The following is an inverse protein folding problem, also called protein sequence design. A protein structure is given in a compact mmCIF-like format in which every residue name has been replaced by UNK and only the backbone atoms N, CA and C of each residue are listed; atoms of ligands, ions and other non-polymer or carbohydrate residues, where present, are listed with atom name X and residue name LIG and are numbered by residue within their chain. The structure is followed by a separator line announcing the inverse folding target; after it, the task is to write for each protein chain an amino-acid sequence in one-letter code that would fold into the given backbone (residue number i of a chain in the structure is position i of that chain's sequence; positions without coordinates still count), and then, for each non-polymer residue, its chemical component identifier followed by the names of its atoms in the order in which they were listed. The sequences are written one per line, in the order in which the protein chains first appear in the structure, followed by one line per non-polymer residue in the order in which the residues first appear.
data_IF_699994495676
#
_entry.id   IF_699994495676
#
_cell.length_a   1.000
_cell.length_b   1.000
_cell.length_c   1.000
_cell.angle_alpha   90.00
_cell.angle_beta   90.00
_cell.angle_gamma   90.00
#
_symmetry.space_group_name_H-M   'P 1'
#
loop_
_entity.id
_entity.type
_entity.pdbx_description
1 polymer ?
#
# COMPACT_ATOMS: atom_id res chain seq x y z
N UNK A 1 1.29 -20.40 -2.23
CA UNK A 1 0.84 -19.15 -1.28
C UNK A 1 2.05 -18.56 -0.96
N UNK A 2 3.28 -18.94 -1.09
CA UNK A 2 4.81 -18.39 -1.13
C UNK A 2 5.29 -18.56 -2.25
N UNK A 3 6.10 -17.74 -3.14
CA UNK A 3 7.04 -17.83 -4.36
C UNK A 3 8.63 -18.58 -4.24
N UNK A 4 8.64 -18.20 -2.86
CA UNK A 4 10.27 -18.12 -2.55
C UNK A 4 10.61 -18.23 -0.85
N UNK A 5 11.54 -19.24 -0.50
CA UNK A 5 11.98 -18.97 1.05
C UNK A 5 13.49 -18.74 0.42
N UNK A 6 14.17 -17.52 1.38
CA UNK A 6 15.69 -17.66 1.41
C UNK A 6 15.99 -17.22 2.50
N UNK A 7 17.26 -17.54 2.05
CA UNK A 7 18.47 -17.43 3.55
C UNK A 7 19.54 -16.87 3.13
N UNK A 8 19.62 -15.74 3.88
CA UNK A 8 21.10 -14.60 4.11
C UNK A 8 22.05 -14.52 4.61
N UNK A 9 23.11 -14.52 4.20
CA UNK A 9 24.23 -14.44 5.33
C UNK A 9 24.85 -13.03 5.58
N UNK A 10 25.33 -12.66 6.70
CA UNK A 10 26.50 -11.17 6.63
C UNK A 10 27.34 -11.61 7.87
N UNK A 11 28.50 -11.52 7.66
CA UNK A 11 30.10 -11.75 8.71
C UNK A 11 29.46 -10.15 9.51
N UNK A 12 29.50 -10.49 10.76
CA UNK A 12 29.21 -9.08 11.87
C UNK A 12 29.95 -8.07 11.56
N UNK A 13 31.78 -8.25 11.42
CA UNK A 13 32.81 -8.29 11.86
C UNK A 13 33.09 -6.80 10.72
N UNK A 14 32.49 -7.49 9.65
CA UNK A 14 33.28 -6.71 7.86
C UNK A 14 31.84 -5.45 8.00
N UNK A 15 32.37 -4.63 7.90
CA UNK A 15 31.65 -3.31 7.62
C UNK A 15 30.69 -3.43 6.18
N UNK A 16 31.92 -3.78 5.19
CA UNK A 16 31.52 -3.59 4.09
C UNK A 16 31.49 -5.40 3.72
N UNK A 17 31.15 -6.40 4.33
CA UNK A 17 30.77 -7.87 4.13
C UNK A 17 29.87 -8.07 3.04
N UNK A 18 29.61 -8.47 1.79
CA UNK A 18 29.28 -8.84 0.99
C UNK A 18 27.73 -9.76 1.35
N UNK A 19 26.74 -9.63 1.65
CA UNK A 19 25.48 -10.25 1.97
C UNK A 19 25.13 -11.74 0.75
N UNK A 20 25.26 -12.74 1.44
CA UNK A 20 24.99 -13.97 0.22
C UNK A 20 24.03 -14.53 0.15
N UNK A 21 23.71 -15.18 -0.21
CA UNK A 21 22.56 -16.27 -0.19
C UNK A 21 22.80 -17.76 0.13
N UNK A 22 22.86 -18.27 1.30
CA UNK A 22 23.49 -19.76 1.70
C UNK A 22 22.37 -20.57 1.19
N UNK A 23 21.02 -20.48 1.56
CA UNK A 23 20.04 -21.64 1.45
C UNK A 23 18.76 -20.75 0.33
N UNK A 24 18.04 -21.65 -0.18
CA UNK A 24 16.87 -21.19 -1.12
C UNK A 24 16.03 -22.51 -1.66
N UNK A 25 14.53 -22.04 -1.15
CA UNK A 25 13.84 -23.10 -2.11
C UNK A 25 12.93 -22.42 -2.80
N UNK A 26 12.32 -23.16 -3.98
CA UNK A 26 13.17 -23.79 -4.32
C UNK A 26 14.17 -23.68 -4.90
N UNK A 27 15.49 -24.74 -5.05
CA UNK A 27 16.59 -24.78 -5.34
C UNK A 27 16.67 -24.35 -6.73
N UNK A 28 17.63 -23.53 -7.28
CA UNK A 28 18.03 -23.68 -8.38
C UNK A 28 17.44 -22.20 -9.00
N UNK A 29 16.24 -21.67 -8.90
CA UNK A 29 15.14 -21.06 -9.41
C UNK A 29 15.78 -19.81 -9.22
N UNK A 30 15.84 -18.61 -10.43
CA UNK A 30 16.45 -17.39 -10.64
C UNK A 30 14.98 -16.67 -9.65
N UNK A 31 14.94 -15.99 -9.32
CA UNK A 31 14.36 -14.83 -8.52
C UNK A 31 14.28 -13.82 -8.79
N UNK A 32 13.21 -12.86 -8.94
CA UNK A 32 12.80 -11.21 -9.40
C UNK A 32 13.46 -10.32 -8.38
N UNK A 33 14.14 -9.12 -8.62
CA UNK A 33 14.36 -8.16 -7.31
C UNK A 33 15.82 -8.36 -6.97
N UNK A 34 16.22 -9.44 -6.96
CA UNK A 34 17.49 -9.76 -5.72
C UNK A 34 18.25 -8.93 -5.38
N UNK A 35 18.84 -7.64 -6.27
CA UNK A 35 19.42 -6.61 -5.56
C UNK A 35 18.76 -5.30 -4.37
N UNK A 36 17.61 -5.51 -4.55
CA UNK A 36 16.36 -4.71 -3.74
C UNK A 36 16.36 -5.90 -2.33
N UNK A 37 16.26 -7.14 -2.60
CA UNK A 37 16.00 -8.05 -1.36
C UNK A 37 17.65 -8.22 -0.84
N UNK A 38 18.86 -8.85 -1.18
CA UNK A 38 19.77 -8.43 -0.97
C UNK A 38 20.21 -7.21 0.46
N UNK A 39 19.68 -6.38 -0.13
CA UNK A 39 19.54 -4.66 0.34
C UNK A 39 19.13 -4.39 1.30
N UNK A 40 17.84 -4.50 1.82
CA UNK A 40 17.21 -4.70 2.70
C UNK A 40 17.05 -5.76 3.94
N UNK A 41 17.04 -6.86 3.21
CA UNK A 41 16.60 -8.28 4.21
C UNK A 41 17.47 -8.30 5.42
N UNK A 42 18.58 -7.79 5.75
CA UNK A 42 19.84 -7.80 6.81
C UNK A 42 19.71 -6.02 6.88
N UNK A 43 18.72 -5.66 8.40
CA UNK A 43 18.69 -4.54 9.01
C UNK A 43 20.22 -3.85 9.18
N UNK A 44 20.57 -2.60 9.02
CA UNK A 44 21.79 -1.60 9.14
C UNK A 44 21.76 -2.08 10.71
N UNK A 45 21.04 -1.86 11.73
CA UNK A 45 21.12 -1.72 13.11
C UNK A 45 20.66 -3.08 13.61
N UNK A 46 20.51 -4.05 12.92
CA UNK A 46 20.71 -5.50 13.75
C UNK A 46 21.25 -5.90 14.80
N UNK A 47 20.74 -5.40 16.08
CA UNK A 47 21.42 -5.93 17.83
C UNK A 47 20.44 -6.96 17.75
N UNK A 48 18.92 -7.79 18.15
CA UNK A 48 18.43 -8.62 18.61
C UNK A 48 17.96 -9.26 17.49
N UNK A 49 16.95 -10.50 17.43
CA UNK A 49 16.10 -10.62 16.36
C UNK A 49 15.09 -9.48 15.76
N UNK A 50 14.74 -9.95 14.66
CA UNK A 50 13.44 -8.41 14.03
C UNK A 50 12.83 -8.65 13.02
N UNK A 51 11.42 -8.92 13.29
CA UNK A 51 10.45 -9.57 12.22
C UNK A 51 9.84 -8.31 11.57
N UNK A 52 10.01 -8.57 10.33
CA UNK A 52 9.34 -7.51 9.10
C UNK A 52 9.12 -7.49 8.14
N UNK A 53 8.28 -6.68 7.53
CA UNK A 53 7.65 -6.72 6.13
C UNK A 53 9.07 -5.42 5.25
N UNK A 54 9.17 -5.49 3.97
CA UNK A 54 9.12 -5.18 3.18
C UNK A 54 8.88 -5.24 1.79
N UNK A 55 8.75 -4.51 0.41
CA UNK A 55 8.28 -5.06 -0.61
C UNK A 55 8.98 -4.90 -2.04
N UNK A 56 9.44 -4.98 -3.00
CA UNK A 56 9.93 -5.40 -4.32
C UNK A 56 8.39 -4.56 -4.84
N UNK A 57 8.69 -4.20 -6.22
CA UNK A 57 7.73 -3.89 -7.39
C UNK A 57 7.04 -4.65 -7.81
N UNK A 58 7.36 -5.99 -7.41
CA UNK A 58 6.82 -7.60 -7.90
C UNK A 58 5.83 -8.45 -6.71
N UNK A 59 6.81 -8.22 -5.26
CA UNK A 59 6.43 -8.98 -4.38
C UNK A 59 6.27 -8.46 -2.95
N UNK A 60 6.24 -8.91 -2.36
CA UNK A 60 5.98 -8.78 -0.54
C UNK A 60 7.15 -9.71 0.16
N UNK A 61 8.06 -9.28 0.65
CA UNK A 61 9.31 -10.18 1.38
C UNK A 61 9.12 -9.78 2.85
N UNK A 62 8.46 -11.20 3.54
CA UNK A 62 8.36 -11.69 4.94
C UNK A 62 9.55 -11.76 5.27
N UNK A 63 10.34 -11.35 6.72
CA UNK A 63 11.86 -11.06 7.02
C UNK A 63 11.98 -11.12 8.19
N UNK A 64 12.54 -12.45 8.60
CA UNK A 64 13.27 -12.91 9.96
C UNK A 64 14.44 -12.66 10.02
N UNK A 65 14.83 -11.53 10.68
CA UNK A 65 16.78 -10.90 11.08
C UNK A 65 16.70 -11.92 12.35
N UNK A 66 17.90 -12.19 12.25
CA UNK A 66 18.55 -12.76 13.48
C UNK A 66 20.22 -12.49 13.84
N UNK A 67 20.70 -12.59 14.71
CA UNK A 67 21.95 -12.40 15.17
C UNK A 67 22.15 -14.36 15.64
N UNK A 68 23.39 -14.74 15.00
CA UNK A 68 23.38 -16.42 14.84
C UNK A 68 24.94 -16.63 15.62
N UNK A 69 25.69 -17.37 16.29
CA UNK A 69 26.77 -17.50 16.79
C UNK A 69 27.19 -18.75 16.50
N UNK A 70 27.92 -19.55 15.37
CA UNK A 70 28.68 -20.51 15.33
C UNK A 70 29.78 -20.40 15.52
N UNK A 71 29.95 -21.57 16.13
CA UNK A 71 31.02 -22.56 16.51
C UNK A 71 32.26 -22.55 15.40
N UNK A 72 33.09 -22.16 15.42
CA UNK A 72 34.46 -22.56 13.91
C UNK A 72 34.87 -23.56 14.59
N UNK A 73 35.62 -24.49 13.75
CA UNK A 73 36.41 -25.44 13.86
C UNK A 73 37.07 -24.94 14.52
N UNK A 74 37.96 -24.54 14.41
CA UNK A 74 38.91 -23.83 15.47
C UNK A 74 38.55 -23.40 16.98
N UNK A 75 37.62 -23.76 17.60
CA UNK A 75 36.69 -23.20 18.65
C UNK A 75 36.88 -21.78 19.06
N UNK A 76 36.76 -20.95 18.13
CA UNK A 76 36.50 -19.06 17.73
C UNK A 76 35.18 -19.15 17.50
N UNK A 77 34.00 -18.73 17.88
CA UNK A 77 32.69 -18.25 17.68
C UNK A 77 32.53 -16.96 16.70
N UNK A 78 32.44 -17.08 15.98
CA UNK A 78 31.89 -16.27 14.69
C UNK A 78 30.68 -15.57 14.95
N UNK A 79 30.21 -14.41 14.91
CA UNK A 79 28.78 -13.78 14.89
C UNK A 79 28.17 -13.42 13.47
N UNK A 80 27.56 -13.83 12.76
CA UNK A 80 26.69 -13.72 11.77
C UNK A 80 25.22 -13.16 12.10
N UNK A 81 25.61 -12.51 10.94
CA UNK A 81 23.66 -11.33 10.75
C UNK A 81 23.10 -12.24 9.93
N UNK A 82 22.18 -13.31 10.22
CA UNK A 82 21.42 -13.93 9.43
C UNK A 82 19.71 -13.40 9.01
N UNK A 83 19.34 -13.67 8.00
CA UNK A 83 17.85 -13.57 7.50
C UNK A 83 17.40 -14.14 6.48
N UNK A 84 16.17 -15.35 7.04
CA UNK A 84 15.05 -15.63 6.51
C UNK A 84 13.78 -14.83 5.54
N UNK A 85 13.70 -14.75 4.55
CA UNK A 85 13.19 -14.06 3.92
C UNK A 85 12.01 -14.72 2.87
N UNK A 86 10.50 -14.72 2.99
CA UNK A 86 9.71 -15.36 2.16
C UNK A 86 8.97 -14.18 1.18
N UNK A 87 9.30 -14.54 0.46
CA UNK A 87 8.60 -13.95 -1.29
C UNK A 87 7.21 -14.61 -1.34
N UNK A 88 6.24 -13.69 -1.33
CA UNK A 88 4.95 -13.88 -1.72
C UNK A 88 4.59 -12.81 -2.76
N UNK A 89 3.76 -13.06 -3.94
CA UNK A 89 2.94 -12.50 -4.80
C UNK A 89 1.39 -11.73 -3.73
N UNK A 90 1.25 -12.73 -2.69
CA UNK A 90 0.18 -12.13 -2.19
C UNK A 90 0.44 -11.62 -1.01
N UNK A 91 -0.67 -10.40 -0.70
CA UNK A 91 -0.36 -9.49 0.25
C UNK A 91 -1.37 -9.66 1.40
N UNK A 92 -0.25 -10.63 2.58
CA UNK A 92 -1.04 -10.93 3.69
C UNK A 92 0.21 -10.97 4.97
N UNK A 93 0.38 -9.70 5.45
CA UNK A 93 1.50 -9.28 6.08
C UNK A 93 0.91 -10.35 7.80
N UNK A 94 -0.14 -9.89 8.30
CA UNK A 94 -0.62 -11.02 9.86
C UNK A 94 -0.44 -12.01 9.37
N UNK A 95 -0.68 -12.78 8.66
CA UNK A 95 -0.33 -14.11 8.33
C UNK A 95 1.16 -14.31 8.49
N UNK A 96 1.63 -13.97 7.68
CA UNK A 96 3.28 -14.37 7.78
C UNK A 96 3.97 -13.76 9.11
N UNK A 97 3.92 -12.43 9.22
CA UNK A 97 4.17 -11.98 10.34
C UNK A 97 4.05 -12.28 11.69
N UNK A 98 3.51 -12.83 11.79
CA UNK A 98 2.23 -13.74 13.19
C UNK A 98 3.11 -15.46 13.03
N UNK A 99 2.94 -15.57 11.69
CA UNK A 99 4.20 -17.30 11.64
C UNK A 99 5.66 -16.92 11.86
N UNK A 100 6.15 -15.85 11.14
CA UNK A 100 7.29 -15.74 11.68
C UNK A 100 7.66 -15.27 13.21
N UNK A 101 7.27 -14.92 13.83
CA UNK A 101 6.97 -14.45 15.21
C UNK A 101 7.22 -16.16 16.27
N UNK A 102 5.73 -16.55 15.37
CA UNK A 102 6.00 -17.97 16.05
C UNK A 102 7.16 -18.76 15.94
N UNK A 103 7.24 -18.51 14.88
CA UNK A 103 9.03 -19.63 14.52
C UNK A 103 10.27 -18.97 15.57
N UNK A 104 10.15 -17.93 15.51
CA UNK A 104 11.27 -17.06 16.54
C UNK A 104 10.83 -17.71 17.94
N UNK A 105 9.61 -17.35 17.75
CA UNK A 105 9.59 -17.90 19.94
C UNK A 105 9.79 -19.34 20.20
N UNK A 106 9.68 -19.95 18.80
CA UNK A 106 10.06 -21.59 19.27
C UNK A 106 11.79 -21.97 19.31
N UNK A 107 12.44 -21.17 19.34
CA UNK A 107 13.40 -21.29 19.47
C UNK A 107 14.21 -20.98 20.96
N UNK A 108 14.57 -21.75 21.00
CA UNK A 108 14.65 -21.69 23.00
C UNK A 108 16.54 -20.45 22.60
N UNK A 109 16.41 -19.43 22.95
CA UNK A 109 18.16 -18.93 23.07
C UNK A 109 18.53 -18.81 21.43
N UNK A 110 19.61 -17.73 21.25
CA UNK A 110 19.98 -17.61 19.91
C UNK A 110 21.23 -18.53 19.52
N UNK A 111 20.69 -19.87 19.95
CA UNK A 111 22.25 -20.76 19.46
C UNK A 111 21.37 -21.57 18.63
N UNK A 112 20.87 -21.84 17.92
CA UNK A 112 20.03 -22.69 16.29
C UNK A 112 20.80 -22.19 15.64
N UNK A 113 21.07 -23.05 14.93
CA UNK A 113 21.94 -22.81 13.85
C UNK A 113 21.30 -21.84 12.34
N UNK A 114 21.59 -21.06 11.71
CA UNK A 114 20.55 -20.17 10.66
C UNK A 114 20.04 -21.67 10.10
N UNK A 115 21.03 -22.59 9.52
CA UNK A 115 20.42 -23.48 8.34
C UNK A 115 19.12 -24.17 9.21
N UNK A 116 19.04 -24.84 10.32
CA UNK A 116 17.64 -25.40 11.05
C UNK A 116 16.72 -24.44 10.93
N UNK A 117 16.70 -23.02 10.88
CA UNK A 117 16.20 -22.17 11.39
C UNK A 117 14.90 -22.15 9.85
N UNK A 118 16.20 -21.92 9.01
CA UNK A 118 15.54 -22.26 7.84
C UNK A 118 14.45 -23.29 6.94
N UNK A 119 15.40 -24.29 7.43
CA UNK A 119 14.74 -25.28 7.51
C UNK A 119 13.08 -25.73 7.80
N UNK A 120 13.13 -25.25 9.39
CA UNK A 120 11.61 -25.24 9.92
C UNK A 120 10.87 -24.55 9.36
N UNK A 121 10.88 -23.40 8.58
CA UNK A 121 10.29 -22.57 8.22
C UNK A 121 9.74 -22.95 6.99
N UNK A 122 10.42 -23.29 6.19
CA UNK A 122 10.27 -24.66 4.47
C UNK A 122 9.33 -25.22 5.01
N UNK A 123 9.85 -26.25 5.99
CA UNK A 123 9.14 -27.54 6.42
C UNK A 123 7.67 -27.10 6.87
N UNK A 124 7.38 -26.36 7.76
CA UNK A 124 5.78 -25.57 8.04
C UNK A 124 5.54 -25.15 6.87
N UNK A 125 6.19 -24.21 6.06
CA UNK A 125 5.31 -23.75 4.66
C UNK A 125 4.79 -24.38 3.86
N UNK A 126 5.51 -25.53 3.59
CA UNK A 126 5.19 -26.67 2.82
C UNK A 126 3.91 -27.57 3.01
N UNK A 127 3.83 -27.59 4.26
CA UNK A 127 2.82 -28.39 4.83
C UNK A 127 1.68 -27.55 5.06
N UNK A 128 1.58 -26.39 4.62
CA UNK A 128 0.53 -25.45 4.08
C UNK A 128 -0.15 -26.08 2.77
N UNK A 129 -1.83 -26.49 3.23
CA UNK A 129 -2.73 -26.96 2.47
C UNK A 129 -4.08 -25.90 2.35
N UNK A 130 -4.53 -26.38 0.92
CA UNK A 130 -6.12 -25.93 0.64
C UNK A 130 -7.24 -27.05 1.17
N UNK A 131 -7.95 -26.48 1.89
CA UNK A 131 -9.29 -27.43 2.03
C UNK A 131 -10.03 -27.82 0.42
N UNK A 132 -11.53 -28.34 0.81
CA UNK A 132 -12.38 -28.54 -0.52
C UNK A 132 -13.16 -26.95 -0.60
N UNK A 133 -13.00 -26.60 0.48
CA UNK A 133 -13.82 -25.15 0.51
C UNK A 133 -13.20 -23.87 0.53
N UNK A 134 -11.57 -24.04 -0.13
CA UNK A 134 -10.23 -23.44 -0.46
C UNK A 134 -9.72 -22.77 0.64
N UNK A 135 -10.36 -22.37 2.00
CA UNK A 135 -9.55 -22.27 2.85
C UNK A 135 -8.22 -22.50 3.37
N UNK A 136 -7.51 -22.41 3.44
CA UNK A 136 -6.04 -22.80 4.07
C UNK A 136 -5.68 -22.86 5.22
N UNK A 137 -5.10 -24.24 5.56
CA UNK A 137 -4.86 -24.85 6.56
C UNK A 137 -3.38 -24.22 6.71
N UNK A 138 -2.94 -23.98 8.01
CA UNK A 138 -1.86 -23.42 8.24
C UNK A 138 -0.91 -23.95 9.54
N UNK A 139 -0.21 -23.51 9.36
CA UNK A 139 0.65 -25.02 10.52
C UNK A 139 2.04 -23.72 10.73
N UNK A 140 2.03 -23.68 12.05
CA UNK A 140 2.18 -22.91 12.89
C UNK A 140 3.46 -23.84 13.97
N UNK A 141 4.29 -23.78 14.52
CA UNK A 141 5.21 -24.30 15.32
C UNK A 141 4.59 -25.32 16.40
N UNK A 142 3.46 -24.66 17.19
CA UNK A 142 3.14 -24.68 18.02
C UNK A 142 0.97 -25.25 17.94
N UNK A 143 0.99 -24.84 16.85
CA UNK A 143 -0.73 -24.55 16.60
C UNK A 143 -1.21 -24.84 14.95
N UNK A 144 -2.02 -25.48 14.87
CA UNK A 144 -2.62 -25.46 13.18
C UNK A 144 -4.06 -24.93 13.34
N UNK A 145 -5.05 -24.32 12.35
CA UNK A 145 -5.57 -23.43 12.56
C UNK A 145 -5.84 -23.02 11.04
N UNK A 146 -7.35 -22.98 10.78
CA UNK A 146 -8.19 -22.64 9.26
C UNK A 146 -7.87 -21.38 8.93
N UNK A 147 -7.53 -20.71 7.85
CA UNK A 147 -8.01 -19.29 7.62
C UNK A 147 -8.63 -18.84 6.39
N UNK A 148 -9.47 -18.32 5.96
CA UNK A 148 -10.61 -18.47 4.83
C UNK A 148 -10.14 -17.52 4.19
N UNK A 149 -9.57 -17.88 2.54
CA UNK A 149 -8.72 -16.88 1.64
C UNK A 149 -9.91 -16.38 0.63
N UNK A 150 -10.64 -16.17 1.16
CA UNK A 150 -11.91 -15.00 1.09
C UNK A 150 -11.54 -13.45 0.71
N UNK A 151 -11.52 -12.51 -0.04
CA UNK A 151 -11.05 -11.69 -0.36
C UNK A 151 -11.75 -10.30 0.27
N UNK A 152 -12.42 -10.79 1.35
CA UNK A 152 -13.19 -9.90 2.28
C UNK A 152 -12.41 -9.97 3.99
N UNK A 153 -11.28 -10.78 3.90
CA UNK A 153 -10.49 -10.50 5.22
C UNK A 153 -9.44 -9.25 4.94
N UNK A 154 -9.66 -8.73 6.31
CA UNK A 154 -8.41 -7.91 6.29
C UNK A 154 -6.81 -8.32 6.95
N UNK A 155 -5.69 -8.28 6.03
CA UNK A 155 -4.83 -8.77 6.54
C UNK A 155 -3.79 -7.49 7.22
N UNK A 156 -5.00 -6.83 7.66
CA UNK A 156 -4.30 -5.28 8.06
C UNK A 156 -4.47 -4.84 9.75
N UNK A 157 -5.46 -6.17 9.70
CA UNK A 157 -6.87 -5.11 11.40
C UNK A 157 -5.64 -5.61 12.66
N UNK A 158 -5.08 -6.31 12.29
CA UNK A 158 -3.94 -6.63 13.59
C UNK A 158 -2.87 -5.79 13.89
N UNK A 159 -2.70 -4.61 13.01
CA UNK A 159 -1.40 -3.92 13.58
C UNK A 159 -1.96 -2.80 14.24
N UNK A 160 -0.72 -2.11 15.16
CA UNK A 160 -1.63 -1.36 16.01
C UNK A 160 -1.09 0.17 15.52
N UNK A 161 -1.85 1.57 15.70
CA UNK A 161 -1.69 2.74 14.85
C UNK A 161 -0.94 3.39 15.84
N UNK A 162 -0.78 2.84 17.31
CA UNK A 162 -0.07 4.15 18.49
C UNK A 162 0.95 4.59 17.83
N UNK A 163 1.65 3.98 17.25
CA UNK A 163 2.43 4.48 16.42
C UNK A 163 2.77 5.99 15.85
N UNK A 164 1.36 6.20 15.25
CA UNK A 164 1.23 7.31 14.67
C UNK A 164 0.41 8.02 15.22
N UNK A 165 0.08 8.36 16.48
CA UNK A 165 -0.51 9.18 17.39
C UNK A 165 0.78 10.14 17.60
N UNK A 166 0.09 11.44 17.68
CA UNK A 166 -1.03 12.55 17.69
C UNK A 166 -1.61 12.62 15.74
N UNK A 167 -0.25 12.09 15.19
CA UNK A 167 -0.70 12.22 14.03
C UNK A 167 -1.78 11.50 12.58
N UNK A 168 -2.99 10.99 13.98
CA UNK A 168 -3.54 10.04 13.09
C UNK A 168 -4.44 10.67 12.00
N UNK A 169 -4.60 11.61 11.74
CA UNK A 169 -5.78 12.09 11.27
C UNK A 169 -5.23 12.76 9.76
N UNK A 170 -3.90 13.36 10.01
CA UNK A 170 -3.12 14.08 9.06
C UNK A 170 -2.35 12.65 8.17
N UNK A 171 -2.68 11.17 8.77
CA UNK A 171 -1.62 10.14 7.95
C UNK A 171 -2.95 9.90 7.34
N UNK A 172 -4.13 9.89 8.00
CA UNK A 172 -5.53 8.90 7.08
C UNK A 172 -5.89 10.16 6.14
N UNK A 173 -6.27 11.11 6.17
CA UNK A 173 -6.06 12.21 5.09
C UNK A 173 -4.88 12.22 3.89
N UNK A 174 -4.19 12.42 4.27
CA UNK A 174 -2.90 11.86 3.28
C UNK A 174 -2.94 11.07 3.04
N UNK A 175 -3.11 9.35 3.28
CA UNK A 175 -3.36 8.21 2.52
C UNK A 175 -5.00 8.27 1.81
N UNK A 176 -5.52 9.13 2.26
CA UNK A 176 -6.90 9.08 1.24
C UNK A 176 -6.49 9.69 0.25
N UNK A 177 -6.26 10.79 0.02
CA UNK A 177 -5.95 11.64 -0.89
C UNK A 177 -4.68 11.47 -1.79
N UNK A 178 -4.09 10.50 -1.56
CA UNK A 178 -2.97 9.69 -2.08
C UNK A 178 -1.66 11.09 -2.24
N UNK A 179 -1.10 11.75 -1.11
CA UNK A 179 -0.41 12.74 -0.80
C UNK A 179 0.61 12.10 -0.08
N UNK A 180 2.15 12.61 -0.33
CA UNK A 180 2.99 11.50 0.63
C UNK A 180 3.17 11.59 1.75
N UNK A 181 3.40 10.46 2.32
CA UNK A 181 4.19 10.10 3.93
C UNK A 181 5.06 9.87 3.91
N UNK A 182 5.87 10.52 4.96
CA UNK A 182 7.21 10.02 5.59
C UNK A 182 7.29 9.50 6.79
N UNK A 183 7.97 8.29 7.23
CA UNK A 183 8.01 7.73 8.55
C UNK A 183 9.58 7.39 8.97
N UNK A 184 10.01 7.81 9.89
CA UNK A 184 11.24 7.01 9.80
C UNK A 184 10.69 6.50 11.99
N UNK A 185 11.03 5.74 11.98
CA UNK A 185 11.49 4.02 12.87
C UNK A 185 12.92 3.78 13.49
N UNK A 186 12.79 3.55 14.34
CA UNK A 186 14.29 2.41 15.14
C UNK A 186 14.15 1.45 14.39
N UNK A 187 13.99 0.77 14.24
CA UNK A 187 13.70 -0.45 14.15
C UNK A 187 13.15 -0.85 12.51
N UNK A 188 13.33 -2.19 12.33
CA UNK A 188 12.61 -2.38 11.04
C UNK A 188 11.10 -2.95 10.83
N UNK A 189 11.02 -3.62 12.02
CA UNK A 189 9.67 -4.16 12.70
C UNK A 189 8.81 -3.14 12.80
N UNK A 190 9.44 -1.80 13.22
CA UNK A 190 8.45 -0.58 13.61
C UNK A 190 7.92 -0.09 12.74
N UNK A 191 9.03 0.49 11.36
CA UNK A 191 8.55 1.02 10.21
C UNK A 191 7.65 0.11 9.64
N UNK A 192 7.82 -1.09 9.21
CA UNK A 192 6.78 -2.26 8.25
C UNK A 192 5.59 -2.03 9.19
N UNK A 193 5.86 -1.72 10.48
CA UNK A 193 4.18 -2.31 11.18
C UNK A 193 3.55 -0.75 11.40
N UNK A 194 4.64 0.50 10.96
CA UNK A 194 3.55 1.63 11.43
C UNK A 194 3.30 1.60 9.64
N UNK A 195 3.88 1.46 8.73
CA UNK A 195 3.13 1.35 7.12
C UNK A 195 1.55 0.48 7.15
N UNK A 196 1.86 -0.65 7.68
CA UNK A 196 0.92 -1.84 8.00
C UNK A 196 -0.46 -0.98 8.34
N UNK A 197 -0.07 -0.44 9.99
CA UNK A 197 -1.00 0.34 10.60
C UNK A 197 -2.09 1.58 9.62
N UNK A 198 -1.59 2.47 8.75
CA UNK A 198 -1.88 3.14 7.73
C UNK A 198 -2.55 2.62 6.90
N UNK A 199 -2.47 1.37 6.49
CA UNK A 199 -3.37 0.60 5.68
C UNK A 199 -4.51 0.31 6.26
N UNK A 200 -4.33 -0.37 7.42
CA UNK A 200 -5.57 -0.78 8.27
C UNK A 200 -6.51 0.22 9.16
N UNK A 201 -6.22 1.87 8.38
CA UNK A 201 -7.11 2.68 9.16
C UNK A 201 -7.72 3.47 7.68
N UNK A 202 -7.42 3.12 6.60
CA UNK A 202 -8.16 3.14 5.26
C UNK A 202 -9.33 1.72 4.87
N UNK A 203 -8.85 0.78 5.51
CA UNK A 203 -9.75 -0.50 5.24
C UNK A 203 -11.56 0.12 5.18
N UNK A 204 -12.27 -0.61 4.26
CA UNK A 204 -12.03 -1.57 3.95
C UNK A 204 -11.18 -1.41 2.35
N UNK A 205 -10.92 -0.28 1.53
CA UNK A 205 -9.70 0.20 0.85
C UNK A 205 -8.37 -0.89 0.81
N UNK A 206 -8.23 -1.59 -0.29
CA UNK A 206 -6.67 -2.02 -0.09
C UNK A 206 -6.00 -1.35 -0.89
N UNK A 207 -4.71 -0.78 -0.05
CA UNK A 207 -3.68 0.47 -1.04
C UNK A 207 -3.15 -0.03 -1.03
N UNK A 208 -3.31 0.67 -3.31
CA UNK A 208 -2.54 0.05 -4.31
C UNK A 208 -1.93 1.23 -4.48
N UNK A 209 -1.36 1.81 -4.36
CA UNK A 209 -0.45 3.50 -4.73
C UNK A 209 0.89 2.56 -4.08
N UNK A 210 2.10 3.00 -5.24
CA UNK A 210 3.45 3.02 -5.00
C UNK A 210 3.76 3.27 -3.59
N UNK A 211 4.37 2.03 -2.86
CA UNK A 211 5.26 2.28 -1.76
C UNK A 211 6.57 1.83 -1.17
N UNK A 212 7.17 2.45 0.19
CA UNK A 212 8.19 1.69 0.71
C UNK A 212 8.20 1.22 1.93
N UNK A 213 7.94 -0.38 2.02
CA UNK A 213 6.62 -0.43 3.50
C UNK A 213 8.29 0.00 4.47
N UNK A 214 9.19 -1.01 3.89
CA UNK A 214 10.64 -0.31 4.85
C UNK A 214 12.13 -0.42 3.79
N UNK A 215 12.77 0.89 3.80
CA UNK A 215 13.55 1.10 3.11
C UNK A 215 14.89 1.83 4.02
N UNK A 216 15.68 1.55 3.19
CA UNK A 216 17.50 2.09 4.03
C UNK A 216 18.26 2.51 3.06
N UNK A 217 18.97 3.12 3.02
CA UNK A 217 20.11 3.69 2.40
C UNK A 217 20.84 2.73 1.99
N UNK A 218 20.83 2.25 0.65
CA UNK A 218 21.64 1.46 -0.51
C UNK A 218 20.61 0.60 -0.97
N UNK A 219 19.16 0.68 -0.88
CA UNK A 219 17.95 0.24 -1.31
C UNK A 219 17.99 0.91 -3.02
N UNK A 220 18.21 0.43 -4.12
CA UNK A 220 18.51 0.79 -5.82
C UNK A 220 17.47 1.80 -5.93
N UNK A 221 16.05 2.00 -5.58
CA UNK A 221 15.13 2.72 -5.75
C UNK A 221 15.19 3.97 -4.96
N UNK A 222 16.04 4.36 -4.46
CA UNK A 222 15.66 5.44 -4.27
C UNK A 222 17.65 5.84 -3.65
N UNK A 223 18.78 5.00 -4.19
CA UNK A 223 20.16 4.97 -3.79
C UNK A 223 20.90 6.07 -5.03
N UNK A 224 20.49 6.42 -6.22
CA UNK A 224 20.89 7.18 -7.32
C UNK A 224 20.41 8.55 -6.74
N UNK A 225 18.96 8.80 -6.10
CA UNK A 225 18.83 10.18 -5.57
C UNK A 225 19.57 10.85 -4.35
N UNK A 226 19.74 9.82 -3.67
CA UNK A 226 20.43 9.76 -2.29
C UNK A 226 22.03 9.91 -2.45
N UNK A 227 22.38 9.29 -3.83
CA UNK A 227 23.94 9.32 -4.30
C UNK A 227 24.17 10.87 -4.78
N UNK A 228 23.22 11.40 -5.37
CA UNK A 228 23.51 12.80 -6.10
C UNK A 228 23.28 13.33 -4.90
N UNK A 229 22.44 13.86 -3.73
CA UNK A 229 22.69 14.38 -2.41
C UNK A 229 23.65 14.60 -1.90
N UNK A 230 24.68 12.95 -1.65
CA UNK A 230 25.80 12.80 -0.70
C UNK A 230 26.94 13.56 -1.41
N UNK A 231 26.71 13.57 -3.11
CA UNK A 231 28.16 14.32 -3.98
C UNK A 231 27.62 16.00 -3.87
N UNK A 232 26.29 16.21 -3.65
CA UNK A 232 26.56 17.95 -3.91
C UNK A 232 26.29 18.38 -2.93
N UNK A 233 25.78 17.80 -2.10
CA UNK A 233 25.37 18.32 -0.55
C UNK A 233 23.74 18.83 -0.56
N UNK A 234 23.04 18.86 -1.58
CA UNK A 234 22.38 20.09 -2.10
C UNK A 234 20.96 19.28 -2.17
N UNK A 235 19.74 20.02 -1.23
CA UNK A 235 18.05 19.58 -1.03
C UNK A 235 17.60 19.36 -2.61
N UNK A 236 18.43 20.34 -3.46
CA UNK A 236 17.49 20.57 -4.81
C UNK A 236 17.76 19.22 -5.64
N UNK A 237 16.64 18.36 -6.23
CA UNK A 237 17.07 17.77 -6.92
C UNK A 237 16.29 18.15 -8.39
N UNK A 238 17.39 17.57 -9.40
CA UNK A 238 17.08 17.60 -10.84
C UNK A 238 15.48 16.95 -10.99
N UNK A 239 14.65 17.37 -11.78
CA UNK A 239 13.04 16.98 -12.27
C UNK A 239 12.88 15.18 -12.12
N UNK A 240 13.97 14.51 -13.49
CA UNK A 240 13.64 12.92 -13.59
C UNK A 240 13.42 12.39 -12.06
N UNK A 241 15.02 12.92 -11.05
CA UNK A 241 15.44 11.92 -10.02
C UNK A 241 14.09 12.03 -8.75
N UNK A 242 13.62 13.19 -8.94
CA UNK A 242 12.14 13.26 -8.36
C UNK A 242 10.71 12.89 -8.44
N UNK A 243 10.58 12.92 -9.72
CA UNK A 243 9.53 12.49 -10.48
C UNK A 243 10.15 10.54 -9.85
N UNK A 244 11.31 10.09 -9.93
CA UNK A 244 11.66 8.69 -9.62
C UNK A 244 11.03 8.52 -8.22
N UNK A 245 11.08 9.75 -7.07
CA UNK A 245 10.49 9.73 -5.85
C UNK A 245 9.22 9.44 -5.57
N UNK A 246 8.56 10.64 -6.40
CA UNK A 246 7.30 11.30 -6.16
C UNK A 246 6.35 10.39 -6.47
N UNK A 247 6.22 8.78 -7.12
CA UNK A 247 5.99 7.63 -7.25
C UNK A 247 5.13 7.13 -6.15
N UNK A 248 6.32 7.06 -5.06
CA UNK A 248 6.21 6.47 -3.69
C UNK A 248 5.39 7.18 -2.78
N UNK A 249 4.48 7.10 -2.39
CA UNK A 249 3.53 7.93 -1.72
C UNK A 249 3.70 7.24 -0.11
N UNK A 250 3.83 6.45 -0.10
CA UNK A 250 4.53 6.40 1.39
C UNK A 250 5.93 5.13 1.39
N UNK A 251 7.11 6.36 2.45
CA UNK A 251 8.19 5.96 2.73
C UNK A 251 7.92 5.77 4.19
N UNK A 252 8.42 4.44 4.40
CA UNK A 252 9.41 3.93 5.85
C UNK A 252 10.51 3.83 5.88
N UNK A 253 11.41 4.53 7.03
CA UNK A 253 12.71 3.99 6.64
C UNK A 253 13.18 3.95 8.14
N UNK A 254 14.76 3.27 8.33
CA UNK A 254 15.31 3.32 9.80
C UNK A 254 16.43 4.35 9.70
N UNK A 255 16.65 4.79 8.30
CA UNK A 255 17.93 5.44 8.10
C UNK A 255 18.02 6.90 8.04
N UNK A 256 18.46 7.81 10.03
CA UNK A 256 18.11 8.55 10.10
C UNK A 256 18.67 9.95 8.94
N UNK A 257 20.00 9.48 8.35
CA UNK A 257 20.13 10.51 7.17
C UNK A 257 19.50 10.92 5.89
N UNK A 258 18.80 9.10 5.51
CA UNK A 258 18.36 9.55 4.61
C UNK A 258 16.45 10.01 5.01
N UNK A 259 16.11 10.15 6.20
CA UNK A 259 14.89 10.53 6.25
C UNK A 259 15.48 11.71 6.70
N UNK A 260 16.35 12.61 7.47
CA UNK A 260 16.81 13.85 7.01
C UNK A 260 16.64 14.45 6.14
N UNK A 261 17.45 14.03 5.04
CA UNK A 261 17.15 14.18 3.41
C UNK A 261 16.32 13.91 2.85
N UNK A 262 15.00 12.76 3.20
CA UNK A 262 13.91 12.88 2.61
C UNK A 262 13.14 14.27 3.01
N UNK A 263 13.14 14.63 4.15
CA UNK A 263 12.24 15.35 4.78
C UNK A 263 12.33 17.17 4.88
N UNK A 264 14.04 17.00 4.04
CA UNK A 264 14.05 18.45 3.58
C UNK A 264 13.94 18.58 2.12
N UNK A 265 13.40 17.86 1.18
CA UNK A 265 13.58 18.32 0.19
C UNK A 265 12.44 19.16 -0.68
N UNK A 266 12.95 19.48 -0.97
CA UNK A 266 12.23 21.13 -1.64
C UNK A 266 11.59 21.06 -3.01
N UNK A 267 10.45 20.84 -3.31
CA UNK A 267 9.77 20.43 -4.36
C UNK A 267 10.02 22.04 -4.90
N UNK A 268 11.33 22.43 -5.87
CA UNK A 268 11.17 23.73 -6.73
C UNK A 268 10.02 23.88 -7.99
N UNK A 269 9.56 24.19 -7.60
CA UNK A 269 8.06 24.49 -8.69
C UNK A 269 8.34 24.89 -10.12
N UNK A 270 9.56 25.63 -10.10
CA UNK A 270 10.04 26.02 -11.63
C UNK A 270 9.80 24.98 -12.70
N UNK A 271 9.77 24.21 -12.22
CA UNK A 271 9.10 23.01 -13.67
C UNK A 271 8.04 22.93 -13.73
N UNK A 272 6.93 23.67 -15.28
CA UNK A 272 5.74 23.90 -15.50
C UNK A 272 4.93 22.71 -15.29
N UNK A 273 3.74 22.76 -14.67
CA UNK A 273 3.12 22.03 -14.43
C UNK A 273 2.18 20.86 -15.53
N UNK A 274 2.77 20.94 -16.52
CA UNK A 274 2.08 20.58 -17.48
C UNK A 274 1.95 19.23 -17.77
N UNK A 275 2.79 18.33 -17.18
CA UNK A 275 2.54 16.66 -17.14
C UNK A 275 1.71 16.44 -16.22
N UNK A 276 0.97 17.27 -15.34
CA UNK A 276 0.33 16.49 -14.13
C UNK A 276 -1.15 17.88 -13.90
N UNK A 277 -1.24 18.62 -14.76
CA UNK A 277 -2.55 19.08 -14.91
C UNK A 277 -3.81 18.71 -15.28
N UNK A 278 -4.76 18.09 -13.98
CA UNK A 278 -6.09 18.13 -14.96
C UNK A 278 -6.08 19.66 -14.96
N UNK A 279 -6.83 18.76 -16.30
CA UNK A 279 -7.18 20.35 -17.59
C UNK A 279 -9.18 21.00 -16.74
N UNK A 280 -8.93 21.78 -15.40
CA UNK A 280 -10.13 22.49 -15.17
C UNK A 280 -9.43 23.23 -13.69
N UNK A 281 -9.03 23.90 -13.47
CA UNK A 281 -8.75 24.64 -12.23
C UNK A 281 -8.22 26.03 -12.42
N UNK A 282 -9.37 26.63 -13.08
CA UNK A 282 -9.35 28.02 -12.46
C UNK A 282 -8.92 28.54 -11.02
N UNK A 283 -7.81 28.96 -10.23
CA UNK A 283 -8.05 29.44 -8.97
C UNK A 283 -8.89 31.02 -8.74
N UNK A 284 -9.05 30.62 -8.14
CA UNK A 284 -10.09 32.27 -7.55
C UNK A 284 -9.08 31.79 -5.52
N UNK A 285 -8.13 33.04 -5.41
CA UNK A 285 -8.01 32.09 -3.83
C UNK A 285 -8.75 33.11 -2.87
N UNK A 286 -9.73 31.87 -2.53
CA UNK A 286 -10.02 32.23 -1.25
C UNK A 286 -9.37 31.84 0.07
N UNK A 287 -8.92 32.41 1.24
CA UNK A 287 -8.53 32.25 2.13
C UNK A 287 -9.70 31.53 3.30
N UNK A 288 -9.27 30.25 2.79
CA UNK A 288 -10.36 29.60 4.30
C UNK A 288 -9.52 29.17 5.56
N UNK A 289 -10.23 30.06 6.52
CA UNK A 289 -9.76 29.97 8.07
C UNK A 289 -10.23 28.53 8.78
N UNK A 290 -9.27 28.01 9.17
CA UNK A 290 -9.86 26.24 9.16
C UNK A 290 -9.68 26.74 11.32
N UNK A 291 -11.67 26.50 10.84
CA UNK A 291 -11.94 26.69 11.93
C UNK A 291 -11.76 25.72 13.71
N UNK A 292 -11.02 26.03 14.57
CA UNK A 292 -11.61 24.91 15.84
C UNK A 292 -11.93 23.99 15.83
N UNK A 293 -10.76 22.90 16.04
CA UNK A 293 -10.88 21.92 17.02
C UNK A 293 -10.78 22.26 18.56
N UNK A 294 -11.36 22.01 18.77
CA UNK A 294 -11.33 22.08 20.65
C UNK A 294 -10.58 21.53 20.96
N UNK A 295 -8.90 21.85 21.17
CA UNK A 295 -7.90 21.27 22.24
C UNK A 295 -7.95 20.97 23.28
N UNK A 296 -8.40 20.32 24.00
CA UNK A 296 -7.97 19.59 25.47
C UNK A 296 -6.42 19.53 25.20
N UNK A 297 -5.68 21.06 25.66
CA UNK A 297 -4.43 21.21 25.77
C UNK A 297 -3.93 21.49 27.10
N UNK A 298 -3.59 20.57 28.18
CA UNK A 298 -2.94 20.65 29.02
C UNK A 298 -1.76 21.77 29.07
N UNK A 299 -1.04 22.59 29.87
CA UNK A 299 -0.23 23.45 29.72
C UNK A 299 0.76 23.08 29.63
N UNK A 300 0.91 21.99 30.62
CA UNK A 300 2.21 20.95 31.39
C UNK A 300 3.34 20.34 30.32
N UNK A 301 1.94 19.82 28.86
CA UNK A 301 2.55 19.11 28.02
C UNK A 301 3.59 19.51 27.26
N UNK A 302 4.96 18.71 27.18
CA UNK A 302 6.19 19.30 26.24
C UNK A 302 5.34 18.99 25.02
N UNK A 303 5.84 20.37 24.55
CA UNK A 303 5.53 20.51 22.68
C UNK A 303 5.97 19.52 21.66
N UNK A 304 4.42 18.80 21.01
CA UNK A 304 4.72 17.52 20.69
C UNK A 304 5.42 17.45 19.37
N UNK A 305 6.84 16.57 19.39
CA UNK A 305 7.79 16.58 18.67
C UNK A 305 6.90 16.46 16.81
N UNK A 306 6.43 17.32 16.59
CA UNK A 306 6.22 17.35 15.08
C UNK A 306 6.08 18.39 14.34
N UNK A 307 7.18 18.91 13.35
CA UNK A 307 7.43 20.34 12.79
C UNK A 307 6.13 19.76 11.30
N UNK A 308 5.31 20.86 11.29
CA UNK A 308 4.60 20.95 10.04
C UNK A 308 5.51 21.44 9.06
N UNK A 309 5.94 21.06 8.00
CA UNK A 309 6.66 21.51 6.82
C UNK A 309 5.66 22.43 5.75
N UNK A 310 6.57 23.02 5.17
CA UNK A 310 5.85 24.22 4.47
C UNK A 310 5.05 23.53 3.13
N UNK A 311 4.37 24.35 2.29
CA UNK A 311 3.61 23.51 1.16
C UNK A 311 3.92 23.29 0.18
N UNK A 312 5.71 23.31 -0.29
CA UNK A 312 6.23 23.01 -0.85
C UNK A 312 7.31 21.76 -0.38
N UNK A 313 6.56 20.85 0.36
CA UNK A 313 7.25 19.70 0.52
C UNK A 313 6.55 18.21 -0.40
N UNK A 314 7.07 17.57 -0.59
CA UNK A 314 7.04 16.09 -1.07
C UNK A 314 6.37 15.37 -0.52
N UNK A 315 5.97 15.51 0.66
CA UNK A 315 5.71 14.66 1.68
C UNK A 315 4.61 15.71 2.67
N UNK A 316 2.84 15.56 2.40
CA UNK A 316 2.11 15.95 3.44
C UNK A 316 2.31 15.88 5.14
N UNK A 317 2.80 14.52 5.42
CA UNK A 317 2.96 14.16 6.67
C UNK A 317 4.05 13.57 6.83
N UNK A 318 4.89 13.84 7.77
CA UNK A 318 5.96 13.26 8.23
C UNK A 318 6.28 13.23 9.64
N UNK A 319 6.87 12.08 9.95
CA UNK A 319 6.67 11.31 11.28
C UNK A 319 8.08 10.48 11.94
N UNK A 320 8.48 11.20 12.81
CA UNK A 320 9.47 10.65 13.54
C UNK A 320 8.82 9.47 14.90
N UNK A 321 9.05 8.17 15.08
CA UNK A 321 8.73 7.41 15.96
C UNK A 321 9.86 6.98 16.85
N UNK A 322 10.13 7.71 17.97
CA UNK A 322 11.03 7.38 19.05
C UNK A 322 10.55 6.32 20.05
N UNK A 323 9.49 5.99 20.65
CA UNK A 323 9.14 5.31 21.00
C UNK A 323 9.25 3.67 20.83
N UNK A 324 9.36 2.88 21.87
CA UNK A 324 9.39 1.88 20.93
C UNK A 324 8.20 0.67 21.56
N UNK A 325 7.49 0.93 22.65
CA UNK A 325 5.83 0.43 23.45
C UNK A 325 5.44 0.89 22.92
N UNK A 326 3.56 0.54 22.88
CA UNK A 326 3.46 1.51 22.62
C UNK A 326 1.66 0.75 23.21
N UNK A 327 0.23 1.53 23.81
CA UNK A 327 -0.59 0.80 24.14
C UNK A 327 -1.51 0.55 22.78
N UNK A 328 -2.23 -0.46 22.62
CA UNK A 328 -3.10 -0.77 21.56
C UNK A 328 -3.97 0.48 21.17
N UNK A 329 -4.35 1.26 20.75
CA UNK A 329 -5.40 2.12 20.30
C UNK A 329 -6.45 1.64 19.58
N UNK A 330 -7.20 0.63 19.65
CA UNK A 330 -8.13 0.04 18.64
C UNK A 330 -9.64 0.51 18.61
N UNK A 331 -9.91 1.79 19.84
CA UNK A 331 -10.93 2.41 19.60
C UNK A 331 -10.71 3.29 18.41
N UNK A 332 -9.67 4.15 18.77
CA UNK A 332 -9.01 5.45 17.88
C UNK A 332 -9.18 4.78 15.93
N UNK A 333 -8.52 3.48 16.32
CA UNK A 333 -9.01 2.80 14.89
C UNK A 333 -10.02 2.63 14.14
N UNK A 334 -10.50 2.13 15.12
CA UNK A 334 -11.96 1.99 14.70
C UNK A 334 -13.09 3.63 13.98
N UNK A 335 -12.53 4.09 14.92
CA UNK A 335 -13.08 5.68 14.73
C UNK A 335 -12.65 5.83 12.96
N UNK A 336 -11.50 5.83 12.78
CA UNK A 336 -11.10 6.46 11.41
C UNK A 336 -11.53 5.22 10.31
N UNK A 337 -11.48 3.96 10.37
CA UNK A 337 -11.80 2.73 9.64
C UNK A 337 -13.39 2.92 9.44
N UNK A 338 -14.39 3.31 10.65
CA UNK A 338 -15.71 4.07 10.74
C UNK A 338 -15.97 5.27 9.63
N UNK A 339 -14.76 6.72 9.49
CA UNK A 339 -14.74 7.26 9.03
C UNK A 339 -14.60 6.84 7.02
N UNK A 340 -13.42 6.19 6.95
CA UNK A 340 -13.53 5.38 5.71
C UNK A 340 -14.67 4.79 5.18
N UNK A 341 -15.24 4.23 6.03
CA UNK A 341 -16.52 3.29 5.38
C UNK A 341 -17.48 4.28 5.06
N UNK A 342 -17.59 5.51 6.16
CA UNK A 342 -18.68 6.63 5.76
C UNK A 342 -18.69 6.91 3.97
N UNK A 343 -17.02 7.44 3.63
CA UNK A 343 -16.63 7.70 2.38
C UNK A 343 -17.57 6.97 1.07
N UNK A 344 -16.85 5.47 1.41
CA UNK A 344 -17.50 4.35 0.75
C UNK A 344 -18.51 4.35 0.44
N UNK A 345 -19.36 5.00 1.08
CA UNK A 345 -20.99 4.65 1.27
C UNK A 345 -21.73 6.13 0.65
N UNK A 346 -20.93 7.09 0.74
CA UNK A 346 -21.16 8.26 -0.23
C UNK A 346 -20.50 8.15 -1.40
N UNK A 347 -19.59 7.32 -1.69
CA UNK A 347 -19.21 7.31 -3.14
C UNK A 347 -20.72 6.18 -3.48
N UNK A 348 -20.14 4.87 -3.06
CA UNK A 348 -21.29 3.51 -3.55
C UNK A 348 -23.03 4.54 -3.89
N UNK A 349 -23.46 4.86 -2.83
CA UNK A 349 -24.94 5.98 -3.22
C UNK A 349 -24.67 6.77 -4.74
N UNK A 350 -23.92 7.72 -4.45
CA UNK A 350 -23.85 8.52 -5.89
C UNK A 350 -23.43 7.95 -7.18
N UNK A 351 -22.78 7.06 -7.17
CA UNK A 351 -22.10 6.23 -8.09
C UNK A 351 -23.67 5.22 -8.47
N UNK A 352 -24.36 4.85 -7.45
CA UNK A 352 -25.40 4.14 -8.04
C UNK A 352 -26.91 4.79 -8.41
N UNK A 353 -26.78 5.83 -7.87
CA UNK A 353 -27.79 7.20 -8.73
C UNK A 353 -27.46 7.94 -9.75
N UNK A 354 -26.05 8.11 -10.17
CA UNK A 354 -25.61 7.83 -11.52
C UNK A 354 -25.77 7.29 -12.64
N UNK A 355 -25.55 5.60 -12.29
CA UNK A 355 -26.01 4.31 -13.01
C UNK A 355 -27.17 4.38 -13.85
N UNK A 356 -28.41 5.49 -12.21
CA UNK A 356 -29.91 5.13 -13.08
C UNK A 356 -30.20 5.74 -14.15
N UNK A 357 -29.12 6.94 -14.91
CA UNK A 357 -29.45 8.10 -15.92
C UNK A 357 -28.32 7.42 -16.82
N UNK A 358 -27.43 6.93 -16.48
CA UNK A 358 -26.34 6.72 -17.55
C UNK A 358 -25.68 5.03 -16.90
N UNK A 359 -25.74 3.78 -17.71
CA UNK A 359 -25.37 2.85 -17.75
C UNK A 359 -23.43 2.73 -17.93
N UNK A 360 -23.08 3.48 -18.31
CA UNK A 360 -22.20 3.43 -18.79
C UNK A 360 -21.01 3.88 -17.47
N UNK A 361 -21.25 5.13 -16.92
CA UNK A 361 -20.88 5.49 -15.65
C UNK A 361 -20.21 5.25 -15.27
N UNK A 362 -20.18 3.89 -14.72
CA UNK A 362 -18.94 3.11 -14.13
C UNK A 362 -17.92 2.49 -15.05
N UNK A 363 -18.65 1.79 -15.80
CA UNK A 363 -17.17 1.21 -16.92
C UNK A 363 -16.76 1.96 -17.57
N UNK A 364 -16.92 3.55 -17.62
CA UNK A 364 -16.20 4.57 -18.12
C UNK A 364 -15.44 5.43 -17.10
N UNK A 365 -15.38 4.55 -15.80
CA UNK A 365 -14.64 5.75 -14.83
C UNK A 365 -15.16 6.80 -14.86
N UNK A 366 -16.36 7.21 -14.76
CA UNK A 366 -17.15 8.73 -15.12
C UNK A 366 -16.94 9.40 -13.65
N UNK A 367 -16.22 10.52 -13.45
CA UNK A 367 -16.18 11.34 -11.94
C UNK A 367 -17.42 11.60 -11.39
N UNK A 368 -17.81 11.58 -10.20
CA UNK A 368 -18.63 12.10 -9.47
C UNK A 368 -18.61 13.47 -9.26
N UNK A 369 -19.50 14.18 -9.45
CA UNK A 369 -19.12 15.73 -9.56
C UNK A 369 -19.19 16.06 -7.89
N UNK A 370 -18.44 17.10 -7.14
CA UNK A 370 -18.14 17.73 -6.47
C UNK A 370 -19.13 18.29 -5.75
N UNK A 371 -20.04 18.66 -6.58
CA UNK A 371 -21.50 19.36 -6.35
C UNK A 371 -22.41 18.75 -5.54
N UNK A 372 -22.42 17.31 -6.64
CA UNK A 372 -23.30 16.68 -5.83
C UNK A 372 -23.25 15.98 -4.29
N UNK A 373 -21.76 15.53 -3.84
CA UNK A 373 -21.50 15.57 -2.74
C UNK A 373 -22.11 16.26 -1.59
N UNK A 374 -21.42 17.98 -1.89
CA UNK A 374 -21.98 19.17 -1.08
C UNK A 374 -23.89 19.17 -1.34
N UNK A 375 -24.54 18.64 -2.10
CA UNK A 375 -26.27 18.77 -2.39
C UNK A 375 -26.60 17.63 -1.21
N UNK A 376 -25.58 16.81 -2.01
CA UNK A 376 -26.59 15.35 -0.59
C UNK A 376 -25.69 15.82 1.00
N UNK A 377 -24.65 16.01 1.68
CA UNK A 377 -23.98 16.32 2.69
C UNK A 377 -23.46 17.42 2.62
N UNK A 378 -24.35 18.50 2.85
CA UNK A 378 -23.92 19.84 2.53
C UNK A 378 -22.80 19.92 3.69
N UNK A 379 -23.15 19.49 4.83
CA UNK A 379 -22.21 19.58 6.58
C UNK A 379 -20.94 19.25 6.06
N UNK A 380 -20.86 17.68 5.36
CA UNK A 380 -18.81 17.48 5.67
C UNK A 380 -18.99 18.06 4.20
N UNK A 381 -17.73 19.39 5.18
CA UNK A 381 -17.15 20.15 4.06
C UNK A 381 -15.67 19.28 3.66
N UNK A 382 -15.76 18.54 2.84
CA UNK A 382 -14.31 17.77 2.23
C UNK A 382 -14.31 17.26 0.93
N UNK A 383 -14.90 18.55 -0.13
CA UNK A 383 -14.73 18.94 -1.75
C UNK A 383 -13.17 18.40 -2.16
N UNK A 384 -12.60 18.73 -2.10
CA UNK A 384 -10.68 18.32 -2.13
C UNK A 384 -10.70 16.93 -1.33
N UNK A 385 -11.35 16.50 -0.98
CA UNK A 385 -11.43 15.12 -0.30
C UNK A 385 -11.76 14.02 -1.34
N UNK A 386 -13.03 14.45 -1.59
CA UNK A 386 -13.69 13.37 -2.65
C UNK A 386 -13.01 13.34 -4.32
N UNK A 387 -12.37 15.47 -4.15
CA UNK A 387 -12.05 15.44 -5.86
C UNK A 387 -10.22 14.14 -5.69
N UNK A 388 -9.40 14.61 -5.04
CA UNK A 388 -8.28 13.81 -4.80
C UNK A 388 -8.46 12.73 -4.99
N UNK A 389 -9.19 12.07 -3.87
CA UNK A 389 -9.49 10.19 -3.79
C UNK A 389 -9.90 9.76 -5.07
N UNK A 390 -10.95 10.25 -5.60
CA UNK A 390 -11.35 9.57 -7.27
C UNK A 390 -9.86 9.49 -8.25
N UNK A 391 -9.48 10.11 -8.03
CA UNK A 391 -8.14 9.96 -8.87
C UNK A 391 -7.13 8.98 -8.42
N UNK A 392 -6.78 8.51 -7.35
CA UNK A 392 -6.18 7.45 -6.54
C UNK A 392 -6.29 5.54 -7.48
N UNK A 393 -5.66 5.09 -7.54
CA UNK A 393 -5.45 3.84 -7.70
C UNK A 393 -5.96 3.11 -6.93
N UNK A 394 -6.14 3.20 -5.48
CA UNK A 394 -6.75 2.84 -4.76
C UNK A 394 -8.44 2.68 -4.57
N UNK A 395 -8.74 4.09 -5.56
CA UNK A 395 -10.35 3.93 -5.45
C UNK A 395 -10.47 3.37 -6.44
N UNK A 396 -9.55 3.51 -8.03
CA UNK A 396 -10.22 3.05 -9.35
C UNK A 396 -9.84 1.30 -9.24
N UNK A 397 -9.06 0.65 -8.00
CA UNK A 397 -9.23 -0.71 -7.82
C UNK A 397 -10.22 -1.08 -7.29
N UNK A 398 -10.50 -0.47 -6.29
CA UNK A 398 -12.23 -0.55 -5.48
C UNK A 398 -13.45 -0.50 -6.60
N UNK A 399 -13.29 0.33 -7.34
CA UNK A 399 -14.73 0.72 -7.77
C UNK A 399 -14.69 -0.55 -9.02
N UNK A 400 -13.78 -0.46 -9.91
CA UNK A 400 -13.33 -1.71 -10.67
C UNK A 400 -14.23 -2.77 -9.87
N UNK A 401 -13.70 -3.70 -8.24
CA UNK A 401 -14.00 -4.77 -8.00
C UNK A 401 -15.52 -4.38 -7.86
N UNK A 402 -16.22 -3.47 -7.41
CA UNK A 402 -17.09 -3.13 -6.88
C UNK A 402 -18.46 -2.97 -8.42
N UNK A 403 -17.93 -2.41 -9.57
CA UNK A 403 -18.35 -2.32 -10.65
C UNK A 403 -19.40 -3.57 -11.54
N UNK A 404 -18.77 -4.54 -10.84
CA UNK A 404 -19.74 -5.62 -11.28
C UNK A 404 -20.61 -5.83 -10.17
N UNK A 405 -22.15 -5.01 -9.89
CA UNK A 405 -23.63 -4.86 -9.31
C UNK A 405 -24.27 -5.03 -10.07
N UNK A 406 -25.68 -5.48 -8.95
CA UNK A 406 -27.31 -5.32 -9.27
C UNK A 406 -27.07 -4.10 -10.09
N UNK A 407 -26.65 -3.10 -9.59
CA UNK A 407 -27.55 -1.60 -10.45
C UNK A 407 -26.70 -1.29 -11.46
N UNK A 408 -25.45 -1.70 -11.77
CA UNK A 408 -24.92 -2.04 -13.47
C UNK A 408 -26.32 -2.67 -14.25
N UNK A 409 -26.50 -3.98 -13.85
CA UNK A 409 -27.23 -4.55 -14.38
C UNK A 409 -28.35 -4.23 -14.74
N UNK A 410 -29.26 -3.67 -14.08
CA UNK A 410 -30.80 -2.85 -13.80
C UNK A 410 -30.76 -1.53 -14.40
N UNK A 411 -29.50 -0.65 -14.73
CA UNK A 411 -29.43 0.72 -15.64
C UNK A 411 -29.04 0.01 -17.35
N UNK A 412 -28.31 -0.79 -17.07
CA UNK A 412 -28.44 -1.18 -18.66
C UNK A 412 -29.40 -1.54 -19.28
N UNK A 413 -30.77 -2.28 -18.15
CA UNK A 413 -32.06 -3.12 -18.69
C UNK A 413 -32.96 -1.82 -18.63
N UNK A 414 -32.89 -1.01 -17.97
CA UNK A 414 -34.01 0.29 -17.41
C UNK A 414 -33.84 1.69 -18.61
N UNK A 415 -32.61 1.59 -19.16
CA UNK A 415 -32.14 3.14 -19.92
C UNK A 415 -31.98 2.44 -21.41
N UNK A 416 -33.06 3.02 -22.63
CA UNK A 416 -32.81 2.60 -23.62
C UNK A 416 -31.13 2.55 -24.52
N UNK A 417 -31.26 1.63 -25.08
CA UNK A 417 -29.33 1.48 -26.00
C UNK A 417 -29.22 2.47 -26.24
N UNK A 418 -30.19 2.86 -27.49
CA UNK A 418 -29.83 4.50 -28.13
C UNK A 418 -29.37 4.95 -26.93
N UNK A 419 -30.25 5.82 -26.08
CA UNK A 419 -29.77 7.22 -25.25
C UNK A 419 -28.45 6.89 -24.28
N UNK A 420 -28.63 5.52 -23.88
CA UNK A 420 -27.38 5.30 -23.33
C UNK A 420 -25.88 5.34 -24.20
N UNK A 421 -26.15 4.93 -25.74
CA UNK A 421 -24.91 4.95 -26.28
C UNK A 421 -24.73 6.23 -27.07
N UNK A 422 -25.65 7.18 -26.56
CA UNK A 422 -25.57 8.67 -27.23
C UNK A 422 -24.87 9.40 -26.29
N UNK A 423 -25.00 9.08 -24.59
CA UNK A 423 -24.36 9.53 -23.82
C UNK A 423 -22.64 8.93 -23.35
N UNK A 424 -21.94 8.45 -24.25
CA UNK A 424 -20.60 7.76 -24.67
C UNK A 424 -19.44 8.65 -25.81
N UNK A 425 -18.51 9.13 -24.95
CA UNK A 425 -17.71 10.05 -25.87
C UNK A 425 -17.32 9.21 -26.77
N UNK A 426 -17.15 9.79 -28.39
CA UNK A 426 -16.56 9.16 -29.50
C UNK A 426 -15.29 8.33 -29.00
N UNK A 427 -14.49 9.10 -28.48
CA UNK A 427 -13.06 8.60 -27.71
C UNK A 427 -12.82 7.37 -27.13
N UNK A 428 -14.29 7.47 -26.50
CA UNK A 428 -14.22 6.27 -25.11
C UNK A 428 -14.89 4.94 -25.40
N UNK A 429 -15.48 4.99 -27.07
CA UNK A 429 -16.47 4.18 -27.74
C UNK A 429 -15.43 2.50 -27.82
N UNK A 430 -14.57 3.09 -27.58
CA UNK A 430 -13.82 1.20 -28.40
C UNK A 430 -13.45 1.04 -26.95
N UNK A 431 -13.47 2.09 -25.52
CA UNK A 431 -12.93 1.26 -24.35
C UNK A 431 -14.24 0.49 -23.98
N UNK A 432 -15.55 1.47 -23.63
CA UNK A 432 -16.73 1.22 -23.93
C UNK A 432 -17.20 -0.33 -24.43
N UNK A 433 -16.76 -0.71 -25.61
CA UNK A 433 -17.01 -2.01 -26.70
C UNK A 433 -16.17 -3.11 -25.52
N UNK A 434 -15.01 -2.95 -24.74
CA UNK A 434 -14.25 -3.43 -24.46
C UNK A 434 -14.59 -4.34 -22.88
N UNK A 435 -15.24 -3.00 -22.21
CA UNK A 435 -15.90 -3.49 -21.30
C UNK A 435 -17.22 -4.35 -21.14
N UNK A 436 -18.09 -3.89 -22.19
CA UNK A 436 -18.89 -4.64 -22.34
C UNK A 436 -18.89 -6.29 -22.54
N UNK A 437 -18.16 -6.30 -23.40
CA UNK A 437 -17.93 -7.65 -23.80
C UNK A 437 -17.12 -8.77 -22.68
N UNK A 438 -16.36 -8.11 -21.51
CA UNK A 438 -16.11 -8.72 -19.93
C UNK A 438 -17.60 -8.65 -19.60
N UNK A 439 -18.31 -7.48 -19.23
CA UNK A 439 -19.85 -8.16 -18.69
C UNK A 439 -20.57 -8.94 -19.21
N UNK A 440 -20.62 -9.10 -20.59
CA UNK A 440 -21.35 -10.19 -21.54
C UNK A 440 -20.89 -12.02 -21.18
N UNK A 441 -19.55 -11.52 -20.70
CA UNK A 441 -18.93 -12.87 -20.35
C UNK A 441 -18.98 -13.45 -19.29
N UNK A 442 -19.09 -12.54 -18.30
CA UNK A 442 -19.32 -12.77 -16.54
C UNK A 442 -21.24 -12.74 -16.58
N UNK A 443 -22.00 -12.46 -17.64
CA UNK A 443 -23.22 -12.23 -17.52
C UNK A 443 -24.04 -13.44 -18.43
N UNK A 444 -22.78 -15.08 -19.22
CA UNK A 444 -23.14 -15.32 -20.33
C UNK A 444 -24.60 -16.17 -20.09
N UNK A 445 -25.19 -16.36 -18.90
CA UNK A 445 -26.27 -16.77 -18.24
C UNK A 445 -27.36 -15.96 -18.16
N UNK A 446 -27.73 -14.86 -18.56
CA UNK A 446 -28.71 -13.88 -18.45
C UNK A 446 -28.96 -13.87 -20.06
N UNK A 447 -30.07 -14.18 -20.07
CA UNK A 447 -30.28 -13.87 -21.99
C UNK A 447 -30.85 -12.73 -22.21
N UNK A 448 -31.76 -12.49 -21.25
CA UNK A 448 -32.09 -10.62 -21.40
C UNK A 448 -31.25 -9.70 -21.25
N UNK A 449 -30.32 -9.55 -20.50
CA UNK A 449 -29.33 -8.92 -20.13
C UNK A 449 -28.46 -8.83 -21.71
N UNK A 450 -27.55 -9.99 -21.72
CA UNK A 450 -27.33 -10.32 -23.00
C UNK A 450 -27.46 -10.08 -24.43
N UNK A 451 -28.82 -10.27 -24.17
CA UNK A 451 -29.53 -9.23 -25.42
C UNK A 451 -28.65 -7.77 -25.45
N UNK A 452 -29.50 -6.99 -24.83
CA UNK A 452 -29.29 -5.78 -24.41
C UNK A 452 -28.30 -5.24 -24.63
N UNK A 453 -26.90 -5.84 -24.13
CA UNK A 453 -25.57 -5.39 -23.66
C UNK A 453 -24.77 -5.83 -25.50
N UNK A 454 -25.86 -6.73 -26.29
CA UNK A 454 -25.18 -7.33 -27.88
C UNK A 454 -26.14 -6.03 -28.70
N UNK A 455 -27.08 -5.59 -28.67
CA UNK A 455 -27.50 -4.17 -28.75
C UNK A 455 -27.09 -2.99 -28.76
N UNK A 456 -26.44 -2.62 -27.65
CA UNK A 456 -25.47 -1.54 -27.37
C UNK A 456 -24.23 -1.94 -28.06
N UNK A 457 -23.46 -2.90 -27.87
CA UNK A 457 -21.77 -3.18 -29.14
C UNK A 457 -22.18 -2.87 -30.00
N UNK A 458 -23.43 -3.65 -30.73
CA UNK A 458 -23.87 -2.50 -32.43
C UNK A 458 -23.59 -1.75 -32.65
N UNK A 459 -24.57 -0.34 -32.10
CA UNK A 459 -24.77 0.76 -31.98
C UNK A 459 -23.66 2.01 -31.61
N UNK A 460 -22.29 1.32 -30.31
CA UNK A 460 -21.25 1.60 -30.45
C UNK A 460 -20.33 1.97 -31.66
N UNK A 461 -20.54 0.71 -32.10
CA UNK A 461 -19.93 -0.39 -33.17
C UNK A 461 -19.90 0.89 -34.56
N UNK A 462 -21.54 1.21 -34.62
CA UNK A 462 -21.90 2.19 -35.57
C UNK A 462 -21.53 3.85 -35.41
N UNK A 463 -21.62 3.84 -34.28
CA UNK A 463 -20.87 4.88 -33.74
C UNK A 463 -19.62 5.70 -34.35
N UNK A 464 -18.73 4.56 -34.16
CA UNK A 464 -17.11 4.89 -34.51
C UNK A 464 -17.13 5.20 -35.71
N UNK A 465 -18.07 4.33 -36.79
CA UNK A 465 -18.53 4.29 -38.10
C UNK A 465 -18.54 5.87 -38.76
N UNK A 466 -19.40 6.46 -37.91
CA UNK A 466 -19.77 7.40 -38.28
C UNK A 466 -18.81 9.00 -38.23
N UNK A 467 -17.97 8.38 -37.31
CA UNK A 467 -16.82 9.21 -36.80
C UNK A 467 -15.82 9.73 -38.20
N UNK A 468 -15.80 8.81 -38.59
CA UNK A 468 -15.04 8.83 -39.85
C UNK A 468 -16.04 9.47 -41.10
#
# INVERSE_FOLDING_TARGET
MFDFVLLFEKEYEKKDGKIQITSQYPEGIEFLDREIIEKLCIPRKLKKSDIFMFNTPNSYCYTYSFVSRISHKSGNQIRKKCSIVIISSHFRPSLFIDFLASVSMSFSRNEAEPLCRFVLVQSLLISWSTNNDGDLIVNYPYNTFIVSLNDNQSWTNGFNIAPLFPYVDNIWNAAIRNKGILIYAPTSALASSSTLAIFSIIEPFVYSEPYLNCTQRGDPRISKVYEHYEKTQSFEIEGPLLEMLSQYKIISTTDQKLFHFLSNLIVNSQYPNHLFRNPSQNSMNDSISDSQVDSFADPNNPTPPGTFLSSNSLFKAVIKINEKHFVHMNDLKSVYTKKTRRIIRQFNALLNFSLLSDPYFDILHKHVEETEFTRIWPNENRKELYADFQNTMTFKKWRHIESDREQLRTSFLSVPPKEAVEKVPPELCKEAIKQIHLILNAHKRDEHFGTILKLNLSLLKKKIKNVK
#
